data_IF_633170264940
#
_entry.id   IF_633170264940
#
_cell.length_a   1.000
_cell.length_b   1.000
_cell.length_c   1.000
_cell.angle_alpha   90.00
_cell.angle_beta   90.00
_cell.angle_gamma   90.00
#
_symmetry.space_group_name_H-M   'P 1'
#
loop_
_entity.id
_entity.type
_entity.pdbx_description
1 polymer ?
#
# COMPACT_ATOMS: atom_id res chain seq x y z
N UNK A 1 17.29 1.89 -0.40
CA UNK A 1 17.13 0.84 -0.68
C UNK A 1 17.63 0.48 -1.92
N UNK A 2 18.16 0.95 -2.78
CA UNK A 2 18.83 0.68 -3.95
C UNK A 2 20.45 0.33 -3.16
N UNK A 3 21.25 0.57 -3.14
CA UNK A 3 22.14 0.37 -2.42
C UNK A 3 22.43 -0.75 -1.30
N UNK A 4 20.94 -1.42 -0.97
CA UNK A 4 21.39 -2.52 -0.29
C UNK A 4 19.98 -3.43 -1.30
N UNK A 5 20.35 -3.43 -2.42
CA UNK A 5 19.61 -4.52 -3.43
C UNK A 5 18.23 -5.07 -2.74
N UNK A 6 17.55 -3.91 -2.20
CA UNK A 6 15.77 -3.97 -2.50
C UNK A 6 15.10 -3.57 -3.33
N UNK A 7 14.00 -4.59 -3.71
CA UNK A 7 13.04 -4.32 -4.55
C UNK A 7 12.38 -2.96 -4.01
N UNK A 8 12.20 -2.28 -4.93
CA UNK A 8 11.86 -0.59 -5.05
C UNK A 8 10.16 -0.81 -4.99
N UNK A 9 9.23 -1.36 -5.30
CA UNK A 9 7.85 -1.86 -5.76
C UNK A 9 7.31 -3.35 -5.50
N UNK A 10 6.35 -3.01 -4.74
CA UNK A 10 5.80 -4.52 -5.06
C UNK A 10 5.53 -5.50 -5.84
N UNK A 11 5.41 -5.13 -7.56
CA UNK A 11 5.52 -5.91 -8.61
C UNK A 11 7.02 -6.80 -8.21
N UNK A 12 7.99 -5.96 -7.65
CA UNK A 12 9.39 -6.22 -8.20
C UNK A 12 10.15 -7.15 -7.15
N UNK A 13 8.78 -7.03 -5.80
CA UNK A 13 9.01 -8.35 -4.72
C UNK A 13 7.80 -9.50 -4.85
N UNK A 14 7.34 -9.48 -6.26
CA UNK A 14 7.05 -10.71 -6.50
C UNK A 14 5.53 -11.05 -6.07
N UNK A 15 4.78 -10.06 -6.20
CA UNK A 15 3.12 -9.91 -5.99
C UNK A 15 2.81 -9.75 -7.13
N UNK A 16 1.78 -11.47 -6.94
CA UNK A 16 0.61 -10.99 -8.29
C UNK A 16 0.14 -10.25 -8.64
N UNK A 17 -0.45 -9.06 -9.66
CA UNK A 17 -1.29 -8.46 -10.15
C UNK A 17 -2.52 -8.75 -9.28
N UNK A 18 -3.27 -9.55 -9.94
CA UNK A 18 -4.62 -10.01 -9.70
C UNK A 18 -5.10 -10.14 -8.17
N UNK A 19 -4.28 -10.83 -7.74
CA UNK A 19 -4.21 -11.38 -6.41
C UNK A 19 -3.64 -9.82 -5.41
N UNK A 20 -3.00 -9.08 -5.62
CA UNK A 20 -3.04 -7.73 -5.16
C UNK A 20 -4.18 -6.99 -4.97
N UNK A 21 -4.67 -6.64 -6.92
CA UNK A 21 -6.02 -5.41 -6.83
C UNK A 21 -7.49 -6.59 -5.93
N UNK A 22 -7.19 -7.63 -5.81
CA UNK A 22 -8.36 -8.10 -5.30
C UNK A 22 -8.28 -7.81 -3.62
N UNK A 23 -7.15 -7.45 -3.10
CA UNK A 23 -7.10 -7.71 -1.64
C UNK A 23 -6.72 -5.92 -1.23
N UNK A 24 -6.43 -5.32 -2.24
CA UNK A 24 -6.32 -3.26 -1.94
C UNK A 24 -7.49 -3.14 -1.07
N UNK A 25 -8.54 -3.13 -1.75
CA UNK A 25 -10.14 -2.54 -0.72
C UNK A 25 -9.87 -2.65 1.19
N UNK A 26 -9.83 -4.09 1.03
CA UNK A 26 -9.62 -4.77 2.64
C UNK A 26 -8.61 -4.23 3.09
N UNK A 27 -7.24 -4.37 2.19
CA UNK A 27 -5.78 -3.76 2.90
C UNK A 27 -6.06 -2.14 3.47
N UNK A 28 -6.87 -1.51 2.52
CA UNK A 28 -6.76 -0.07 2.96
C UNK A 28 -7.90 0.35 3.88
N UNK A 29 -8.85 -0.74 4.34
CA UNK A 29 -10.20 -0.36 5.20
C UNK A 29 -9.24 -0.52 6.66
N UNK A 30 -8.63 -1.94 6.37
CA UNK A 30 -8.01 -2.27 7.81
C UNK A 30 -6.55 -1.17 8.02
N UNK A 31 -5.94 -0.87 7.41
CA UNK A 31 -4.76 0.05 7.54
C UNK A 31 -5.40 1.36 8.43
N UNK A 32 -6.81 1.51 7.71
CA UNK A 32 -7.36 3.18 8.33
C UNK A 32 -7.79 2.96 9.76
N UNK A 33 -8.38 1.94 10.04
CA UNK A 33 -8.37 1.38 11.48
C UNK A 33 -7.14 1.26 12.23
N UNK A 34 -6.12 1.36 11.81
CA UNK A 34 -5.14 0.89 12.62
C UNK A 34 -4.52 1.97 13.87
N UNK A 35 -4.33 1.37 15.24
CA UNK A 35 -4.01 2.72 15.75
C UNK A 35 -3.07 3.59 15.35
N UNK A 36 -2.33 3.49 14.67
CA UNK A 36 -1.35 4.51 14.10
C UNK A 36 -1.58 5.48 13.07
N UNK A 37 -2.88 4.67 12.37
CA UNK A 37 -3.05 6.16 11.41
C UNK A 37 -3.79 6.96 12.08
N UNK A 38 -4.47 6.78 13.08
CA UNK A 38 -4.80 8.31 13.43
C UNK A 38 -3.69 9.46 14.86
N UNK A 39 -2.50 9.02 14.25
CA UNK A 39 -1.03 9.84 14.64
C UNK A 39 -0.72 10.60 13.31
N UNK A 40 -1.03 10.03 12.17
CA UNK A 40 -0.72 10.47 10.83
C UNK A 40 -1.27 11.81 10.57
N UNK A 41 -0.56 12.61 9.95
CA UNK A 41 -0.20 14.60 10.57
C UNK A 41 -2.07 14.89 9.29
N UNK A 42 -2.24 14.21 8.38
CA UNK A 42 -3.33 14.13 7.66
C UNK A 42 -3.86 12.69 7.92
N UNK A 43 -5.53 12.98 8.47
CA UNK A 43 -6.33 11.69 8.23
C UNK A 43 -6.19 11.44 6.99
N UNK A 44 -5.98 10.11 5.85
CA UNK A 44 -6.11 9.59 4.99
C UNK A 44 -7.69 9.37 4.71
N UNK A 45 -8.26 9.64 3.45
CA UNK A 45 -9.26 8.34 3.13
C UNK A 45 -9.01 6.85 2.76
N UNK A 46 -10.02 6.13 3.04
CA UNK A 46 -9.56 4.71 2.66
C UNK A 46 -9.11 4.47 0.87
N UNK A 47 -9.82 5.72 -0.05
CA UNK A 47 -9.30 5.61 -1.21
C UNK A 47 -8.17 6.17 -1.90
N UNK A 48 -7.79 6.98 -0.86
CA UNK A 48 -6.54 7.42 -0.33
C UNK A 48 -5.19 6.85 -0.59
N UNK A 49 -5.39 5.83 0.91
CA UNK A 49 -4.39 4.52 1.43
C UNK A 49 -4.82 3.49 -0.36
N UNK A 50 -5.88 3.28 -0.52
CA UNK A 50 -5.83 1.98 -1.54
C UNK A 50 -4.96 3.00 -2.96
N UNK A 51 -5.32 4.63 -3.17
CA UNK A 51 -4.31 5.14 -4.69
C UNK A 51 -3.14 4.89 -4.00
N UNK A 52 -2.44 5.30 -2.76
CA UNK A 52 -0.95 4.83 -2.21
C UNK A 52 -0.58 3.26 -2.30
N UNK A 53 -1.34 2.33 -1.70
CA UNK A 53 -0.82 0.71 -2.29
C UNK A 53 -0.56 0.78 -4.08
N UNK A 54 -1.68 1.37 -4.83
CA UNK A 54 -1.26 0.91 -6.51
C UNK A 54 -0.35 1.71 -6.74
N UNK A 55 0.10 3.17 -6.68
CA UNK A 55 1.41 3.79 -6.59
C UNK A 55 2.42 2.62 -5.92
N UNK A 56 2.32 2.30 -5.33
CA UNK A 56 3.83 1.86 -4.57
C UNK A 56 3.82 -0.06 -5.18
N UNK A 57 2.94 -0.36 -5.77
CA UNK A 57 2.57 -1.11 -7.00
C UNK A 57 3.57 -0.90 -8.19
N UNK A 58 3.42 0.28 -9.02
CA UNK A 58 3.63 0.89 -9.83
C UNK A 58 3.01 0.57 -10.80
N UNK A 59 2.08 1.18 -10.56
CA UNK A 59 0.82 2.09 -11.79
C UNK A 59 1.62 3.49 -11.76
#
# INVERSE_FOLDING_TARGET
MKELNLPLTLKEAGINKEEFEKQIMEMSDIAFNDQCTGSNPRMPLVSEIAEIYRKAYRE
#
